data_IF_932008717277
#
_entry.id   IF_932008717277
#
_cell.length_a   1.000
_cell.length_b   1.000
_cell.length_c   1.000
_cell.angle_alpha   90.00
_cell.angle_beta   90.00
_cell.angle_gamma   90.00
#
_symmetry.space_group_name_H-M   'P 1'
#
loop_
_entity.id
_entity.type
_entity.pdbx_description
1 polymer ?
#
# COMPACT_ATOMS: atom_id res chain seq x y z
N UNK A 1 -4.63 20.57 -13.80
CA UNK A 1 -3.74 21.09 -15.24
C UNK A 1 -1.97 20.07 -14.77
N UNK A 2 -1.31 20.02 -15.65
CA UNK A 2 0.12 19.24 -15.76
C UNK A 2 0.72 20.44 -15.71
N UNK A 3 2.14 20.29 -15.40
CA UNK A 3 3.12 21.20 -15.01
C UNK A 3 4.04 20.46 -15.55
N UNK A 4 5.59 21.71 -16.50
CA UNK A 4 6.77 21.05 -16.61
C UNK A 4 7.67 21.19 -15.50
N UNK A 5 8.08 20.23 -15.72
CA UNK A 5 9.21 20.01 -15.06
C UNK A 5 10.70 19.35 -15.18
N UNK A 6 11.68 19.84 -15.23
CA UNK A 6 12.89 19.50 -15.08
C UNK A 6 13.32 18.20 -14.38
N UNK A 7 14.10 17.00 -14.02
CA UNK A 7 14.56 16.31 -13.24
C UNK A 7 15.57 15.67 -13.70
N UNK A 8 16.84 15.32 -12.98
CA UNK A 8 17.69 14.83 -13.61
C UNK A 8 17.46 13.39 -13.25
N UNK A 9 17.92 12.34 -14.49
CA UNK A 9 17.32 10.93 -14.44
C UNK A 9 18.92 10.58 -14.43
N UNK A 10 19.58 8.79 -14.04
CA UNK A 10 20.69 8.56 -14.55
C UNK A 10 20.10 7.98 -16.33
N UNK A 11 21.55 7.65 -17.03
CA UNK A 11 21.43 7.40 -18.11
C UNK A 11 20.47 6.23 -18.70
N UNK A 12 20.79 5.23 -17.45
CA UNK A 12 19.90 3.68 -17.42
C UNK A 12 18.19 3.86 -17.39
N UNK A 13 18.82 4.59 -16.46
CA UNK A 13 16.77 4.60 -16.22
C UNK A 13 15.72 5.52 -17.29
N UNK A 14 16.81 6.23 -18.09
CA UNK A 14 16.41 6.93 -19.24
C UNK A 14 16.14 5.60 -20.23
N UNK A 15 17.44 5.18 -20.39
CA UNK A 15 17.01 4.12 -21.55
C UNK A 15 15.98 3.19 -20.94
N UNK A 16 15.91 2.43 -19.98
CA UNK A 16 14.98 1.25 -18.83
C UNK A 16 13.41 2.69 -19.44
N UNK A 17 13.38 3.53 -19.48
CA UNK A 17 12.19 4.40 -19.74
C UNK A 17 11.74 4.54 -21.70
N UNK A 18 12.63 4.69 -22.04
CA UNK A 18 12.44 4.52 -23.59
C UNK A 18 12.07 3.46 -24.07
N UNK A 19 13.13 2.09 -23.80
CA UNK A 19 12.48 0.66 -24.45
C UNK A 19 11.00 0.63 -23.70
N UNK A 20 10.27 1.03 -22.38
CA UNK A 20 9.02 0.77 -22.10
C UNK A 20 8.14 1.68 -22.43
N UNK A 21 8.21 3.20 -22.80
CA UNK A 21 7.53 3.75 -23.70
C UNK A 21 7.46 3.31 -24.84
N UNK A 22 8.16 2.73 -25.61
CA UNK A 22 7.75 2.62 -27.24
C UNK A 22 8.04 3.93 -27.95
N UNK A 23 7.75 3.17 -29.29
CA UNK A 23 8.21 4.26 -30.17
C UNK A 23 7.03 5.42 -30.22
N UNK A 24 6.30 5.44 -29.23
CA UNK A 24 5.25 6.37 -29.81
C UNK A 24 4.49 6.69 -28.55
N UNK A 25 5.31 6.68 -27.62
CA UNK A 25 4.19 6.80 -25.90
C UNK A 25 5.58 8.34 -25.70
N UNK A 26 4.96 9.29 -24.87
CA UNK A 26 5.41 10.45 -23.96
C UNK A 26 6.25 9.60 -22.46
N UNK A 27 7.55 10.26 -22.56
CA UNK A 27 8.46 9.31 -21.22
C UNK A 27 7.45 10.07 -19.93
N UNK A 28 6.89 11.38 -20.01
CA UNK A 28 6.34 12.07 -19.21
C UNK A 28 5.11 11.53 -18.89
N UNK A 29 4.56 10.74 -19.62
CA UNK A 29 3.09 10.27 -20.14
C UNK A 29 3.60 8.87 -19.03
N UNK A 30 4.55 8.35 -18.92
CA UNK A 30 5.01 6.55 -18.30
C UNK A 30 5.27 7.18 -17.10
N UNK A 31 6.16 7.94 -16.67
CA UNK A 31 6.22 8.82 -15.46
C UNK A 31 5.46 9.04 -14.76
N UNK A 32 4.74 10.11 -15.06
CA UNK A 32 3.01 10.26 -14.23
C UNK A 32 2.38 8.87 -13.98
N UNK A 33 1.99 8.05 -14.96
CA UNK A 33 0.91 7.32 -14.71
C UNK A 33 2.21 6.32 -13.42
N UNK A 34 3.30 5.77 -13.39
CA UNK A 34 4.28 4.99 -12.31
C UNK A 34 3.67 5.87 -10.95
N UNK A 35 4.32 7.40 -11.49
CA UNK A 35 3.82 7.76 -9.96
C UNK A 35 2.44 7.98 -9.19
N UNK A 36 1.38 7.86 -9.82
CA UNK A 36 0.04 7.72 -9.93
C UNK A 36 -0.02 6.61 -9.09
N UNK A 37 0.27 5.49 -9.64
CA UNK A 37 0.21 4.26 -8.95
C UNK A 37 0.93 3.68 -7.45
N UNK A 38 2.12 4.59 -7.77
CA UNK A 38 3.06 4.47 -6.60
C UNK A 38 2.34 5.13 -5.51
N UNK A 39 1.79 6.35 -5.69
CA UNK A 39 1.06 6.87 -4.60
C UNK A 39 -0.47 6.75 -3.88
N UNK A 40 -0.96 5.89 -5.12
CA UNK A 40 -2.21 5.27 -4.50
C UNK A 40 -2.00 4.07 -3.92
N UNK A 41 -0.65 2.88 -3.64
CA UNK A 41 -0.31 2.03 -3.15
C UNK A 41 0.13 2.66 -2.14
N UNK A 42 1.09 3.18 -1.84
CA UNK A 42 1.27 4.20 -0.62
C UNK A 42 -0.17 4.52 0.45
N UNK A 43 -0.51 5.14 -0.81
CA UNK A 43 -2.21 5.29 0.59
C UNK A 43 -2.79 4.21 0.67
N UNK A 44 -3.05 3.26 0.10
CA UNK A 44 -3.83 1.91 0.10
C UNK A 44 -2.77 1.35 1.73
N UNK A 45 -1.72 1.15 1.63
CA UNK A 45 -0.95 0.66 2.62
C UNK A 45 -0.63 1.40 3.81
N UNK A 46 -0.88 2.71 3.98
CA UNK A 46 -1.04 3.20 5.17
C UNK A 46 -2.33 3.09 5.77
N UNK A 47 -3.69 2.78 4.85
CA UNK A 47 -4.63 2.46 5.35
C UNK A 47 -4.58 0.88 6.19
N UNK A 48 -4.17 0.43 5.23
CA UNK A 48 -3.95 -1.51 5.44
C UNK A 48 -3.40 -1.50 6.52
N UNK A 49 -2.08 -0.61 7.05
CA UNK A 49 -1.91 -0.83 8.46
C UNK A 49 -2.63 -0.79 9.73
N UNK A 50 -3.12 0.73 9.28
CA UNK A 50 -4.19 1.09 10.18
C UNK A 50 -5.28 0.18 10.84
N UNK A 51 -6.02 -0.83 9.36
CA UNK A 51 -6.77 -1.78 9.28
C UNK A 51 -6.43 -2.77 10.39
N UNK A 52 -5.62 -3.24 9.92
CA UNK A 52 -4.46 -4.23 11.07
C UNK A 52 -4.88 -4.60 11.79
N UNK A 53 -4.70 -3.24 11.94
CA UNK A 53 -4.17 -2.80 13.82
C UNK A 53 -5.70 -3.12 14.56
N UNK A 54 -6.63 -2.62 13.60
CA UNK A 54 -8.01 -2.75 14.60
C UNK A 54 -8.66 -4.16 14.48
N UNK A 55 -8.08 -5.00 13.29
CA UNK A 55 -8.42 -6.51 13.41
C UNK A 55 -7.50 -7.48 14.21
N UNK A 56 -6.65 -6.67 14.76
CA UNK A 56 -5.81 -7.38 15.48
C UNK A 56 -6.28 -6.88 17.13
N UNK A 57 -6.98 -5.61 17.48
CA UNK A 57 -7.39 -5.32 18.92
C UNK A 57 -8.93 -6.13 18.87
N UNK A 58 -9.34 -6.14 17.67
CA UNK A 58 -10.87 -6.69 17.90
C UNK A 58 -10.73 -8.34 18.12
N UNK A 59 -9.84 -8.84 17.30
CA UNK A 59 -9.21 -10.48 17.55
C UNK A 59 -8.64 -10.74 19.35
N UNK A 60 -8.01 -10.00 19.57
CA UNK A 60 -7.45 -10.02 21.50
C UNK A 60 -8.47 -9.69 22.47
N UNK A 61 -9.06 -8.95 21.55
CA UNK A 61 -10.71 -8.83 22.96
C UNK A 61 -11.67 -9.94 22.37
N UNK A 62 -11.40 -10.59 21.63
CA UNK A 62 -12.93 -11.96 21.16
C UNK A 62 -11.77 -12.70 21.99
N UNK A 63 -10.59 -13.10 22.38
CA UNK A 63 -9.72 -13.99 22.53
C UNK A 63 -10.06 -13.89 24.06
N UNK A 64 -10.18 -12.87 24.75
CA UNK A 64 -10.11 -12.74 25.92
C UNK A 64 -11.83 -12.87 26.54
N UNK A 65 -12.74 -12.80 25.78
CA UNK A 65 -14.12 -13.15 25.78
C UNK A 65 -14.37 -14.37 25.63
N UNK A 66 -14.00 -15.12 25.07
CA UNK A 66 -14.14 -16.66 24.99
C UNK A 66 -13.05 -16.86 26.08
N UNK A 67 -11.98 -16.85 26.49
CA UNK A 67 -11.21 -17.02 27.81
C UNK A 67 -11.90 -17.17 29.16
N UNK A 68 -12.63 -15.97 29.09
CA UNK A 68 -13.75 -15.73 30.12
C UNK A 68 -14.82 -16.81 30.21
N UNK A 69 -15.33 -16.95 29.13
CA UNK A 69 -16.64 -18.14 28.94
C UNK A 69 -15.96 -19.43 29.15
N UNK A 70 -14.85 -20.11 29.07
CA UNK A 70 -14.36 -21.10 29.30
C UNK A 70 -13.85 -21.11 30.62
N UNK A 71 -13.13 -20.26 31.36
CA UNK A 71 -12.91 -20.22 32.49
C UNK A 71 -14.09 -20.32 33.36
N UNK A 72 -14.95 -19.60 33.28
CA UNK A 72 -16.68 -19.38 33.97
C UNK A 72 -17.18 -21.46 33.25
N UNK A 73 -17.24 -21.89 32.99
CA UNK A 73 -17.37 -23.01 32.15
C UNK A 73 -16.86 -23.91 33.08
N UNK A 74 -15.78 -24.12 33.33
CA UNK A 74 -14.60 -25.25 34.17
C UNK A 74 -14.82 -24.84 35.61
N UNK A 75 -15.28 -23.40 35.99
CA UNK A 75 -15.41 -23.41 37.41
C UNK A 75 -16.86 -23.82 37.45
N UNK A 76 -17.84 -24.24 36.95
CA UNK A 76 -19.33 -24.68 37.35
C UNK A 76 -18.94 -26.23 37.01
N UNK A 77 -18.26 -27.06 36.70
CA UNK A 77 -18.07 -28.41 36.61
C UNK A 77 -17.30 -29.22 37.64
#
# INVERSE_FOLDING_TARGET
MKQKTSITLSSDILAKLDHMAGPNRSRSALIERVLRSYFRERARKKRHELDLERINAAADRLNSEAEEILEYQASEA
#
